data_IF_949817359675
#
_entry.id   IF_949817359675
#
_cell.length_a   1.000
_cell.length_b   1.000
_cell.length_c   1.000
_cell.angle_alpha   90.00
_cell.angle_beta   90.00
_cell.angle_gamma   90.00
#
_symmetry.space_group_name_H-M   'P 1'
#
loop_
_entity.id
_entity.type
_entity.pdbx_description
1 polymer ?
#
# COMPACT_ATOMS: atom_id res chain seq x y z
N UNK A 1 12.05 7.86 15.27
CA UNK A 1 12.03 7.29 13.33
C UNK A 1 10.14 7.66 13.55
N UNK A 2 10.10 7.89 12.44
CA UNK A 2 8.46 7.92 11.56
C UNK A 2 7.37 6.52 11.17
N UNK A 3 6.88 6.44 11.42
CA UNK A 3 6.07 5.05 10.80
C UNK A 3 5.53 5.45 9.45
N UNK A 4 5.91 4.80 8.46
CA UNK A 4 5.35 5.25 6.80
C UNK A 4 4.58 3.52 6.21
N UNK A 5 3.39 3.95 5.68
CA UNK A 5 2.69 3.15 5.01
C UNK A 5 2.96 3.52 3.81
N UNK A 6 3.54 1.95 2.93
CA UNK A 6 3.40 2.17 1.46
C UNK A 6 2.67 1.43 1.22
N UNK A 7 2.12 1.70 0.32
CA UNK A 7 0.86 1.15 -0.33
C UNK A 7 0.59 0.83 -1.81
N UNK A 8 0.15 -0.20 -2.10
CA UNK A 8 0.40 -0.54 -3.67
C UNK A 8 -0.99 -1.60 -3.48
N UNK A 9 -1.73 -0.62 -5.07
CA UNK A 9 -3.32 -0.60 -5.07
C UNK A 9 -3.14 -1.82 -6.45
N UNK A 10 -4.46 -2.15 -7.05
CA UNK A 10 -4.44 -2.84 -8.27
C UNK A 10 -4.26 -2.14 -9.70
N UNK A 11 -3.96 -0.73 -9.60
CA UNK A 11 -4.02 0.14 -10.29
C UNK A 11 -2.79 -0.31 -11.10
N UNK A 12 -2.85 -0.20 -12.40
CA UNK A 12 -1.66 -0.60 -13.79
C UNK A 12 -0.58 0.59 -13.70
N UNK A 13 0.61 0.52 -13.43
CA UNK A 13 1.39 1.73 -14.03
C UNK A 13 1.77 1.61 -15.42
N UNK A 14 2.88 1.23 -16.17
CA UNK A 14 3.41 1.50 -17.40
C UNK A 14 2.92 0.18 -18.31
N UNK A 15 2.47 -1.09 -17.47
CA UNK A 15 1.88 -2.43 -17.84
C UNK A 15 0.25 -2.60 -17.67
N UNK A 16 -0.07 -2.56 -18.43
CA UNK A 16 -1.75 -3.13 -18.44
C UNK A 16 -1.99 -4.86 -18.41
N UNK A 17 -0.75 -5.24 -19.00
CA UNK A 17 -1.05 -6.64 -18.74
C UNK A 17 -1.19 -7.18 -17.39
N UNK A 18 -2.23 -8.10 -17.49
CA UNK A 18 -2.76 -8.70 -15.85
C UNK A 18 -1.10 -9.93 -15.44
N UNK A 19 -0.58 -10.01 -14.67
CA UNK A 19 0.37 -10.63 -14.10
C UNK A 19 0.18 -12.26 -14.42
N UNK A 20 -1.21 -12.62 -14.73
CA UNK A 20 -1.64 -13.98 -15.10
C UNK A 20 -1.46 -14.59 -16.55
N UNK A 21 -0.90 -13.50 -16.93
CA UNK A 21 -0.48 -13.16 -18.66
C UNK A 21 1.08 -13.35 -18.59
N UNK A 22 2.00 -13.19 -17.50
CA UNK A 22 3.38 -13.19 -17.71
C UNK A 22 3.85 -14.48 -17.78
N UNK A 23 5.02 -14.75 -18.35
CA UNK A 23 5.86 -15.88 -18.23
C UNK A 23 6.22 -16.27 -16.50
N UNK A 24 6.79 -17.12 -16.21
CA UNK A 24 7.29 -17.61 -15.32
C UNK A 24 8.25 -16.83 -14.89
N UNK A 25 9.26 -16.56 -15.73
CA UNK A 25 10.38 -16.15 -15.57
C UNK A 25 10.27 -14.57 -15.24
N UNK A 26 9.17 -13.78 -15.74
CA UNK A 26 9.30 -12.23 -15.76
C UNK A 26 8.37 -12.57 -13.91
N UNK A 27 7.36 -13.57 -13.73
CA UNK A 27 7.08 -13.42 -12.63
C UNK A 27 8.08 -13.78 -11.59
N UNK A 28 8.82 -14.40 -11.58
CA UNK A 28 9.82 -15.09 -10.79
C UNK A 28 11.19 -13.22 -10.24
N UNK A 29 11.18 -13.19 -11.73
CA UNK A 29 12.22 -12.01 -11.32
C UNK A 29 11.68 -10.93 -10.55
N UNK A 30 9.78 -10.79 -10.50
CA UNK A 30 8.80 -9.88 -9.91
C UNK A 30 9.25 -10.12 -8.71
N UNK A 31 8.84 -11.00 -8.38
CA UNK A 31 9.13 -12.06 -6.38
C UNK A 31 10.85 -11.65 -6.36
N UNK A 32 11.45 -11.67 -6.96
CA UNK A 32 13.24 -11.70 -6.49
C UNK A 32 13.91 -10.08 -6.20
N UNK A 33 12.85 -9.67 -7.11
CA UNK A 33 13.15 -8.09 -6.59
C UNK A 33 12.48 -7.70 -5.57
N UNK A 34 11.22 -8.09 -4.78
CA UNK A 34 10.39 -7.98 -3.94
C UNK A 34 11.40 -8.47 -2.99
N UNK A 35 11.78 -9.85 -3.12
CA UNK A 35 12.36 -10.02 -2.38
C UNK A 35 13.39 -9.65 -1.43
N UNK A 36 14.58 -9.25 -2.15
CA UNK A 36 15.63 -8.54 -1.89
C UNK A 36 15.13 -7.40 -1.22
N UNK A 37 14.28 -6.21 -1.94
CA UNK A 37 14.21 -5.14 -1.09
C UNK A 37 13.71 -5.38 0.24
N UNK A 38 12.92 -6.35 0.47
CA UNK A 38 12.31 -6.53 2.05
C UNK A 38 13.11 -7.34 2.54
N UNK A 39 14.37 -8.04 1.96
CA UNK A 39 15.78 -8.68 2.82
C UNK A 39 16.45 -7.51 3.08
N UNK A 40 17.12 -6.66 2.30
CA UNK A 40 17.44 -5.10 3.10
C UNK A 40 16.92 -4.38 3.79
N UNK A 41 15.62 -4.33 3.91
CA UNK A 41 14.62 -3.37 4.75
C UNK A 41 14.35 -4.49 6.20
N UNK A 42 14.35 -5.22 6.04
CA UNK A 42 14.22 -6.38 7.18
C UNK A 42 16.27 -6.31 8.21
N UNK A 43 17.28 -6.40 7.21
CA UNK A 43 18.63 -6.58 7.71
C UNK A 43 18.80 -4.76 8.32
N UNK A 44 18.21 -3.65 7.82
CA UNK A 44 18.33 -2.22 8.24
C UNK A 44 17.27 -1.92 9.28
N UNK A 45 16.48 -3.04 9.86
CA UNK A 45 15.22 -2.52 10.56
C UNK A 45 14.84 -1.37 10.61
N UNK A 46 14.08 -1.15 9.11
CA UNK A 46 13.50 -0.35 8.62
C UNK A 46 12.23 -0.71 8.49
N UNK A 47 12.12 -2.26 7.85
CA UNK A 47 10.36 -3.08 8.00
C UNK A 47 9.85 -3.32 9.52
N UNK A 48 9.00 -2.79 9.55
CA UNK A 48 7.80 -3.27 10.55
C UNK A 48 7.02 -3.89 10.11
N UNK A 49 6.60 -4.02 8.99
CA UNK A 49 5.80 -5.57 8.11
C UNK A 49 5.10 -5.15 7.07
N UNK A 50 4.91 -6.27 6.04
CA UNK A 50 4.49 -5.96 5.01
C UNK A 50 2.90 -7.15 4.99
N UNK A 51 1.82 -7.04 3.77
CA UNK A 51 0.82 -7.90 4.02
C UNK A 51 0.23 -7.74 2.27
N UNK A 52 0.10 -9.20 2.00
CA UNK A 52 -0.69 -9.10 0.52
C UNK A 52 -2.09 -9.18 0.69
N UNK A 53 -3.52 -8.48 -0.05
CA UNK A 53 -4.49 -8.38 0.10
C UNK A 53 -4.93 -9.40 -0.70
N UNK A 54 -5.78 -10.22 -0.57
CA UNK A 54 -7.29 -11.03 -1.94
C UNK A 54 -7.62 -9.72 -2.96
N UNK A 55 -7.76 -9.97 -3.90
CA UNK A 55 -8.06 -9.32 -5.37
C UNK A 55 -9.60 -9.01 -5.06
N UNK A 56 -10.19 -7.52 -5.23
CA UNK A 56 -11.01 -7.25 -5.41
C UNK A 56 -13.01 -7.77 -5.17
N UNK A 57 -12.75 -9.16 -6.15
CA UNK A 57 -13.56 -10.04 -5.95
C UNK A 57 -14.17 -10.41 -5.23
N UNK A 58 -12.96 -10.56 -3.92
CA UNK A 58 -13.20 -11.36 -2.87
C UNK A 58 -13.48 -10.26 -1.48
N UNK A 59 -13.34 -9.65 -1.86
CA UNK A 59 -13.61 -8.08 -0.39
C UNK A 59 -15.02 -7.89 -0.58
N UNK A 60 -15.54 -7.63 0.94
CA UNK A 60 -16.92 -7.33 1.27
C UNK A 60 -16.58 -5.95 1.71
N UNK A 61 -17.75 -5.01 1.14
CA UNK A 61 -17.91 -3.92 1.94
C UNK A 61 -19.02 -3.88 2.92
N UNK A 62 -18.63 -3.26 4.29
CA UNK A 62 -19.64 -3.45 5.38
C UNK A 62 -20.41 -2.10 5.90
N UNK A 63 -21.65 -1.56 5.31
CA UNK A 63 -21.98 -0.23 6.14
C UNK A 63 -23.04 -0.74 7.23
N UNK A 64 -22.93 0.32 8.52
CA UNK A 64 -23.66 0.02 9.41
C UNK A 64 -24.84 1.06 9.32
N UNK A 65 -26.11 1.01 9.29
CA UNK A 65 -27.16 1.98 9.04
C UNK A 65 -28.04 1.75 11.02
N UNK A 66 -27.59 1.48 11.83
CA UNK A 66 -28.10 1.79 13.18
C UNK A 66 -28.10 0.12 13.61
N UNK A 67 -28.24 -0.62 12.68
CA UNK A 67 -29.00 -2.26 13.27
C UNK A 67 -27.99 -3.16 12.33
N UNK A 68 -28.65 -4.30 11.72
CA UNK A 68 -27.75 -5.32 10.71
C UNK A 68 -27.30 -4.45 9.94
N UNK A 69 -25.80 -4.60 9.51
CA UNK A 69 -25.44 -4.20 8.60
C UNK A 69 -25.34 -4.26 7.40
N UNK A 70 -25.56 -3.63 6.30
CA UNK A 70 -25.65 -4.16 4.39
C UNK A 70 -24.18 -4.19 4.64
N UNK A 71 -24.25 -5.88 3.69
CA UNK A 71 -23.09 -6.13 2.91
C UNK A 71 -22.91 -6.52 1.86
N UNK A 72 -21.98 -5.74 1.02
CA UNK A 72 -21.97 -5.85 -0.37
C UNK A 72 -20.46 -6.62 -0.74
N UNK A 73 -20.88 -7.31 -1.51
CA UNK A 73 -20.11 -8.52 -2.13
C UNK A 73 -19.29 -7.45 -3.82
N UNK A 74 -17.93 -7.60 -3.96
CA UNK A 74 -17.33 -7.39 -5.22
C UNK A 74 -17.77 -7.63 -6.34
N UNK A 75 -17.44 -7.35 -7.74
CA UNK A 75 -16.86 -6.33 -7.98
C UNK A 75 -17.69 -5.05 -7.77
N UNK A 76 -17.15 -4.01 -7.11
CA UNK A 76 -17.52 -2.99 -6.64
C UNK A 76 -16.88 -1.61 -7.81
N UNK A 77 -18.46 -0.85 -8.72
CA UNK A 77 -17.91 -0.02 -9.35
C UNK A 77 -17.36 1.22 -8.93
N UNK A 78 -17.79 1.30 -7.70
CA UNK A 78 -17.83 2.60 -7.33
C UNK A 78 -16.73 2.92 -6.57
N UNK A 79 -15.32 2.59 -6.10
CA UNK A 79 -14.11 2.47 -5.79
C UNK A 79 -13.01 2.25 -7.03
N UNK A 80 -12.20 3.58 -6.56
CA UNK A 80 -11.40 3.62 -8.40
C UNK A 80 -10.02 2.79 -7.63
N UNK A 81 -10.26 3.03 -6.59
CA UNK A 81 -8.57 1.79 -6.03
C UNK A 81 -8.86 0.95 -4.99
N UNK A 82 -8.03 -0.42 -5.51
CA UNK A 82 -8.22 -1.00 -4.53
C UNK A 82 -6.65 -1.75 -4.00
N UNK A 83 -6.58 -1.61 -2.76
CA UNK A 83 -5.23 -1.89 -2.06
C UNK A 83 -4.78 -3.27 -2.40
N UNK A 84 -3.64 -3.56 -3.26
CA UNK A 84 -3.11 -4.97 -3.14
C UNK A 84 -2.35 -5.61 -2.38
N UNK A 85 -1.93 -4.41 -1.21
CA UNK A 85 -1.01 -4.91 -0.64
C UNK A 85 -0.18 -3.66 0.28
N UNK A 86 0.40 -3.63 1.36
CA UNK A 86 0.90 -2.43 2.14
C UNK A 86 2.41 -2.78 2.18
N UNK A 87 3.26 -2.12 2.85
CA UNK A 87 4.56 -2.40 4.02
C UNK A 87 4.32 -1.00 4.68
N UNK A 88 4.92 -1.29 6.31
CA UNK A 88 5.00 -0.32 7.20
C UNK A 88 6.12 -0.15 7.47
N UNK A 89 6.96 0.85 6.76
CA UNK A 89 8.54 1.03 7.49
C UNK A 89 8.55 2.12 8.32
N UNK A 90 9.66 1.87 9.37
CA UNK A 90 10.12 2.91 10.77
C UNK A 90 11.56 3.76 10.42
N UNK A 91 11.34 4.94 9.53
CA UNK A 91 12.31 5.26 9.08
C UNK A 91 12.50 6.67 9.61
N UNK A 92 14.13 7.20 9.23
CA UNK A 92 14.80 8.59 10.37
C UNK A 92 13.48 9.84 9.66
N UNK A 93 13.13 9.85 7.87
CA UNK A 93 12.63 10.71 7.74
C UNK A 93 11.75 10.32 6.74
N UNK A 94 10.67 11.45 6.27
CA UNK A 94 9.97 11.23 4.90
C UNK A 94 10.40 10.95 4.06
N UNK A 95 11.80 11.80 3.51
CA UNK A 95 12.29 11.14 1.86
C UNK A 95 12.84 9.64 1.87
N UNK A 96 13.18 9.23 3.13
CA UNK A 96 13.75 7.77 2.81
C UNK A 96 12.41 6.72 2.63
N UNK A 97 11.26 7.34 3.11
CA UNK A 97 9.50 6.66 3.27
C UNK A 97 9.74 6.71 1.55
N UNK A 98 9.75 7.93 1.13
CA UNK A 98 9.61 8.24 -0.49
C UNK A 98 10.71 7.24 -1.02
N UNK A 99 12.18 6.88 -0.91
CA UNK A 99 12.74 6.35 -1.44
C UNK A 99 12.30 4.66 -1.48
N UNK A 100 12.27 4.19 -0.21
CA UNK A 100 11.36 2.94 -0.59
C UNK A 100 10.49 2.47 -1.47
N UNK A 101 9.27 3.73 -1.80
CA UNK A 101 8.23 3.67 -2.16
C UNK A 101 8.57 3.91 -4.03
N UNK A 102 9.67 4.53 -4.22
CA UNK A 102 10.41 4.60 -5.26
C UNK A 102 10.72 3.23 -6.01
N UNK A 103 11.69 2.71 -4.88
CA UNK A 103 11.66 1.13 -5.53
C UNK A 103 10.69 0.15 -5.77
N UNK A 104 9.66 0.16 -4.48
CA UNK A 104 8.13 -0.68 -4.69
C UNK A 104 7.42 -0.02 -6.26
N UNK A 105 7.94 1.06 -6.59
CA UNK A 105 7.09 1.31 -8.30
C UNK A 105 7.73 1.17 -9.12
N UNK A 106 9.13 0.58 -8.67
CA UNK A 106 10.16 0.43 -9.95
C UNK A 106 10.35 -0.95 -9.97
N UNK A 107 9.37 -2.48 -9.21
CA UNK A 107 9.80 -3.45 -9.50
C UNK A 107 9.56 -3.77 -10.81
N UNK A 108 9.87 -4.65 -11.44
CA UNK A 108 10.33 -5.24 -12.75
C UNK A 108 8.98 -5.92 -13.64
N UNK A 109 8.44 -5.70 -14.35
CA UNK A 109 7.13 -6.11 -15.16
C UNK A 109 7.59 -7.23 -16.04
N UNK A 110 6.97 -7.65 -17.31
CA UNK A 110 7.65 -8.42 -18.29
C UNK A 110 8.18 -7.26 -19.46
N UNK A 111 9.25 -8.63 -19.65
CA UNK A 111 10.43 -7.91 -20.19
C UNK A 111 11.60 -7.37 -19.35
N UNK A 112 11.45 -7.17 -17.87
CA UNK A 112 12.49 -6.55 -17.20
C UNK A 112 12.05 -4.94 -16.94
N UNK A 113 10.88 -4.51 -18.07
CA UNK A 113 10.59 -3.01 -17.78
C UNK A 113 9.97 -2.65 -16.43
N UNK A 114 10.55 -1.45 -15.57
CA UNK A 114 10.08 -0.86 -14.19
C UNK A 114 8.25 -1.01 -14.73
N UNK A 115 7.06 -1.81 -13.59
CA UNK A 115 6.31 -1.24 -13.60
C UNK A 115 5.92 0.33 -13.20
N UNK A 116 6.58 1.17 -12.56
CA UNK A 116 6.19 2.42 -12.63
C UNK A 116 4.80 2.51 -11.93
N UNK A 117 4.67 2.07 -10.92
CA UNK A 117 2.93 2.22 -10.28
C UNK A 117 2.63 3.06 -9.37
N UNK A 118 1.83 3.92 -9.54
CA UNK A 118 1.61 5.19 -8.50
C UNK A 118 1.28 4.09 -6.89
N UNK A 119 2.74 5.03 -6.08
CA UNK A 119 2.66 4.17 -4.82
C UNK A 119 2.21 5.27 -3.85
N UNK A 120 1.42 4.99 -2.61
CA UNK A 120 1.19 6.10 -1.62
C UNK A 120 1.83 5.46 -0.29
N UNK A 121 2.43 6.73 -0.47
CA UNK A 121 3.49 7.31 0.95
C UNK A 121 2.40 8.16 1.60
N UNK A 122 2.12 7.39 3.24
CA UNK A 122 1.43 7.94 4.28
C UNK A 122 2.10 7.31 5.78
N UNK A 123 2.38 8.91 6.34
CA UNK A 123 2.39 9.01 8.07
C UNK A 123 1.42 8.03 8.69
N UNK A 124 2.03 6.76 9.10
CA UNK A 124 1.26 6.48 10.08
C UNK A 124 1.25 7.07 11.48
N UNK A 125 0.33 7.45 12.61
CA UNK A 125 -0.19 8.00 13.19
C UNK A 125 0.04 7.48 14.18
N UNK A 126 1.10 7.67 15.37
CA UNK A 126 1.19 6.48 16.69
C UNK A 126 0.41 6.44 18.15
N UNK A 127 -0.38 8.09 17.94
CA UNK A 127 -1.69 7.93 19.04
C UNK A 127 -2.90 8.09 17.98
N UNK A 128 -3.50 7.62 18.50
CA UNK A 128 -4.90 7.31 18.16
C UNK A 128 -5.80 8.62 18.90
N UNK A 129 -6.70 9.65 18.20
CA UNK A 129 -7.23 10.78 19.11
C UNK A 129 -8.56 9.97 19.92
N UNK A 130 -8.34 10.27 21.26
CA UNK A 130 -8.93 9.63 21.94
C UNK A 130 -10.02 10.47 22.76
N UNK A 131 -10.03 11.29 22.98
CA UNK A 131 -10.78 12.90 23.11
C UNK A 131 -11.21 13.61 22.33
N UNK A 132 -11.67 14.78 22.67
CA UNK A 132 -12.37 15.79 21.20
C UNK A 132 -10.67 16.76 21.23
N UNK A 133 -9.95 17.42 21.96
CA UNK A 133 -8.82 18.15 21.49
C UNK A 133 -7.46 17.39 20.64
N UNK A 134 -7.33 15.65 21.40
CA UNK A 134 -6.70 15.26 20.19
C UNK A 134 -7.07 14.97 18.71
N UNK A 135 -8.49 14.63 18.94
CA UNK A 135 -9.54 14.53 17.79
C UNK A 135 -9.63 15.87 16.51
N UNK A 136 -9.47 17.19 17.50
CA UNK A 136 -9.44 18.00 16.64
C UNK A 136 -7.79 18.68 15.59
N UNK A 137 -6.91 18.14 16.71
CA UNK A 137 -5.55 18.28 16.43
C UNK A 137 -5.88 16.99 15.05
N UNK A 138 -5.97 15.88 15.24
CA UNK A 138 -5.96 14.78 14.31
C UNK A 138 -6.40 15.49 13.23
N UNK A 139 -7.64 16.29 12.61
CA UNK A 139 -8.56 16.59 11.54
C UNK A 139 -7.37 17.80 11.13
N UNK A 140 -7.34 18.59 11.49
CA UNK A 140 -6.65 20.10 11.27
C UNK A 140 -5.36 18.96 10.42
N UNK A 141 -4.68 17.59 10.83
CA UNK A 141 -3.50 17.06 10.29
C UNK A 141 -3.99 16.39 8.80
N UNK A 142 -5.40 15.97 9.30
CA UNK A 142 -5.77 14.94 8.00
C UNK A 142 -6.43 15.87 6.76
N UNK A 143 -6.65 17.35 7.22
CA UNK A 143 -7.16 17.86 6.35
C UNK A 143 -5.69 18.64 5.61
N UNK A 144 -4.69 18.45 6.12
CA UNK A 144 -3.15 19.15 5.12
C UNK A 144 -3.14 20.39 5.73
N UNK A 145 -4.09 20.53 6.50
CA UNK A 145 -3.85 22.40 7.18
C UNK A 145 -2.84 22.29 8.10
N UNK A 146 -1.81 22.40 7.82
CA UNK A 146 -0.93 22.83 9.19
C UNK A 146 -0.68 24.50 9.46
#
# INVERSE_FOLDING_TARGET
MAKYLIGVDFQPGNVDTPMSEWTPEEVQAHLDYYGTLNEELIASGELVGSTILTGPDLAKIVRSEGGTPVVTDGPFQEFKEWLAGFQVVEVESEERAIEIAARVSAVPGPGGVPLAQPIHVRQVMDDAPSDVDSMDDFLRTAEGVR
#
